data_IF_519876217473
#
_entry.id   IF_519876217473
#
_cell.length_a   1.000
_cell.length_b   1.000
_cell.length_c   1.000
_cell.angle_alpha   90.00
_cell.angle_beta   90.00
_cell.angle_gamma   90.00
#
_symmetry.space_group_name_H-M   'P 1'
#
loop_
_entity.id
_entity.type
_entity.pdbx_description
1 polymer ?
#
# COMPACT_ATOMS: atom_id res chain seq x y z
N UNK A 1 -0.37 7.41 -13.76
CA UNK A 1 -0.83 6.89 -12.55
C UNK A 1 -1.69 6.06 -12.57
N UNK A 2 -1.78 4.89 -12.09
CA UNK A 2 -3.15 3.59 -12.60
C UNK A 2 -4.05 3.80 -11.52
N UNK A 3 -4.39 5.41 -11.78
CA UNK A 3 -5.91 5.54 -10.72
C UNK A 3 -7.25 5.71 -11.18
N UNK A 4 -8.37 5.73 -10.78
CA UNK A 4 -9.67 6.06 -11.22
C UNK A 4 -10.01 7.04 -10.97
N UNK A 5 -9.42 7.97 -11.73
CA UNK A 5 -9.45 9.56 -11.19
C UNK A 5 -9.18 10.23 -9.91
N UNK A 6 -9.93 11.32 -9.83
CA UNK A 6 -9.63 11.96 -8.24
C UNK A 6 -11.01 12.12 -7.82
N UNK A 7 -12.07 11.36 -7.76
CA UNK A 7 -13.14 12.14 -6.86
C UNK A 7 -13.16 10.68 -6.27
N UNK A 8 -13.28 10.97 -4.75
CA UNK A 8 -13.07 10.31 -3.72
C UNK A 8 -14.20 9.18 -3.63
N UNK A 9 -15.31 9.71 -4.18
CA UNK A 9 -16.67 8.53 -3.67
C UNK A 9 -16.99 7.58 -5.53
N UNK A 10 -16.33 8.51 -6.46
CA UNK A 10 -16.13 7.36 -7.60
C UNK A 10 -15.04 6.07 -7.25
N UNK A 11 -13.88 6.81 -7.22
CA UNK A 11 -12.78 5.98 -6.98
C UNK A 11 -13.31 4.74 -5.76
N UNK A 12 -13.75 4.98 -4.69
CA UNK A 12 -14.70 4.34 -3.89
C UNK A 12 -15.79 3.04 -4.34
N UNK A 13 -16.55 3.85 -5.33
CA UNK A 13 -17.42 2.22 -5.75
C UNK A 13 -16.77 1.66 -7.04
N UNK A 14 -15.59 2.30 -7.95
CA UNK A 14 -15.08 1.57 -8.88
C UNK A 14 -13.94 0.50 -7.72
N UNK A 15 -13.38 0.90 -6.94
CA UNK A 15 -12.51 0.14 -6.07
C UNK A 15 -13.44 -1.40 -5.62
N UNK A 16 -14.31 -1.20 -5.13
CA UNK A 16 -15.39 -2.22 -4.45
C UNK A 16 -15.94 -3.01 -5.67
N UNK A 17 -16.40 -2.41 -7.29
CA UNK A 17 -16.92 -2.98 -8.30
C UNK A 17 -15.55 -4.08 -8.45
N UNK A 18 -14.38 -3.24 -8.64
CA UNK A 18 -13.26 -4.19 -8.80
C UNK A 18 -12.96 -5.32 -8.37
N UNK A 19 -12.75 -5.30 -7.02
CA UNK A 19 -12.79 -6.65 -6.42
C UNK A 19 -13.58 -7.68 -6.39
N UNK A 20 -15.02 -7.25 -6.37
CA UNK A 20 -15.92 -8.13 -6.84
C UNK A 20 -15.88 -9.03 -7.56
N UNK A 21 -15.56 -7.85 -9.11
CA UNK A 21 -15.10 -8.54 -10.38
C UNK A 21 -13.84 -9.23 -10.72
N UNK A 22 -13.20 -9.22 -9.81
CA UNK A 22 -11.85 -10.37 -10.08
C UNK A 22 -12.33 -11.68 -8.99
N UNK A 23 -12.46 -11.28 -7.87
CA UNK A 23 -12.71 -12.21 -7.24
C UNK A 23 -13.80 -13.33 -7.40
N UNK A 24 -15.15 -12.58 -8.04
CA UNK A 24 -16.27 -13.28 -8.52
C UNK A 24 -16.91 -13.82 -6.91
N UNK A 25 -17.37 -15.24 -6.87
CA UNK A 25 -17.77 -15.68 -5.84
C UNK A 25 -17.12 -16.67 -4.81
N UNK A 26 -15.63 -16.10 -4.95
CA UNK A 26 -14.63 -16.59 -3.71
C UNK A 26 -13.46 -16.78 -4.33
N UNK A 27 -12.51 -16.43 -3.28
CA UNK A 27 -11.44 -17.83 -3.89
C UNK A 27 -11.47 -18.72 -3.81
N UNK A 28 -10.53 -19.26 -5.26
CA UNK A 28 -10.53 -20.83 -4.90
C UNK A 28 -11.47 -21.68 -6.55
N UNK A 29 -12.59 -20.53 -6.85
CA UNK A 29 -13.12 -21.01 -7.89
C UNK A 29 -12.36 -20.67 -9.23
N UNK A 30 -12.42 -21.75 -10.48
CA UNK A 30 -11.61 -21.61 -11.44
C UNK A 30 -11.86 -19.97 -12.16
N UNK A 31 -12.53 -19.43 -12.32
CA UNK A 31 -12.80 -17.88 -12.70
C UNK A 31 -12.64 -17.22 -11.79
N UNK A 32 -11.77 -17.11 -10.89
CA UNK A 32 -11.42 -16.36 -9.97
C UNK A 32 -9.89 -15.56 -9.52
N UNK A 33 -9.84 -14.85 -9.35
CA UNK A 33 -8.34 -13.93 -9.36
C UNK A 33 -8.05 -12.86 -8.14
N UNK A 34 -7.07 -13.65 -7.09
CA UNK A 34 -7.13 -12.35 -6.10
C UNK A 34 -6.79 -10.69 -6.62
N UNK A 35 -7.33 -9.93 -6.05
CA UNK A 35 -7.54 -8.81 -6.35
C UNK A 35 -6.28 -8.07 -4.95
N UNK A 36 -6.07 -7.03 -5.80
CA UNK A 36 -4.74 -6.06 -4.94
C UNK A 36 -4.59 -4.66 -5.20
N UNK A 37 -5.41 -4.14 -4.10
CA UNK A 37 -5.37 -2.63 -3.95
C UNK A 37 -3.83 -2.21 -3.88
N UNK A 38 -4.10 -1.42 -4.67
CA UNK A 38 -2.79 -0.78 -4.68
C UNK A 38 -2.52 0.70 -5.44
N UNK A 39 -1.34 1.58 -4.68
CA UNK A 39 -0.17 1.28 -4.16
C UNK A 39 -0.82 2.24 -2.90
N UNK A 40 -1.02 1.21 -2.08
CA UNK A 40 -1.19 1.79 -0.06
C UNK A 40 -0.01 2.80 0.35
N UNK A 41 0.15 3.89 0.42
CA UNK A 41 -1.11 4.72 -0.04
C UNK A 41 -0.77 6.28 -0.06
N UNK A 42 -1.42 6.96 -0.40
CA UNK A 42 -1.25 8.29 -1.33
C UNK A 42 -0.02 8.85 -1.93
N UNK A 43 0.10 7.81 -3.13
CA UNK A 43 1.06 7.88 -4.48
C UNK A 43 0.76 8.72 -5.34
N UNK A 44 -0.62 8.92 -5.58
CA UNK A 44 -0.67 10.43 -5.94
C UNK A 44 -0.61 11.43 -5.93
N UNK A 45 -0.37 11.91 -4.53
CA UNK A 45 0.09 13.41 -3.97
C UNK A 45 0.96 13.23 -3.80
N UNK A 46 2.67 12.64 -4.50
CA UNK A 46 3.61 13.03 -4.55
C UNK A 46 4.00 14.52 -5.09
N UNK A 47 4.16 15.00 -4.07
CA UNK A 47 4.80 16.43 -4.50
C UNK A 47 5.81 16.79 -6.25
N UNK A 48 5.11 18.21 -6.57
CA UNK A 48 5.01 18.29 -7.77
C UNK A 48 4.58 17.16 -9.03
N UNK A 49 3.66 16.39 -8.69
CA UNK A 49 3.28 15.39 -9.71
C UNK A 49 4.73 14.28 -10.15
N UNK A 50 5.90 14.50 -9.49
CA UNK A 50 6.85 13.48 -9.76
C UNK A 50 6.92 11.92 -9.44
N UNK A 51 6.98 10.81 -9.65
CA UNK A 51 7.24 9.58 -9.25
C UNK A 51 7.96 9.66 -8.20
N UNK A 52 7.97 8.78 -7.18
CA UNK A 52 8.70 8.20 -6.71
C UNK A 52 8.98 9.32 -5.51
N UNK A 53 8.35 10.87 -5.69
CA UNK A 53 8.73 11.59 -4.52
C UNK A 53 7.99 11.69 -3.37
N UNK A 54 8.11 12.56 -2.47
CA UNK A 54 7.46 12.59 -1.19
C UNK A 54 6.01 13.19 -1.39
N UNK A 55 5.85 12.71 0.40
CA UNK A 55 3.47 12.74 0.19
C UNK A 55 4.03 13.71 1.48
N UNK A 56 3.45 15.10 1.69
CA UNK A 56 3.45 15.73 2.62
C UNK A 56 2.30 16.35 2.38
N UNK A 57 1.23 15.73 3.73
CA UNK A 57 -0.11 16.07 3.68
C UNK A 57 -0.43 16.19 5.40
N UNK A 58 -1.46 16.73 5.60
CA UNK A 58 -2.91 16.49 6.84
C UNK A 58 -3.26 15.10 7.07
N UNK A 59 -3.52 14.61 8.33
CA UNK A 59 -3.99 13.31 8.46
C UNK A 59 -5.09 13.27 8.04
N UNK A 60 -5.98 14.95 8.33
CA UNK A 60 -7.57 14.49 7.48
C UNK A 60 -7.84 14.51 6.05
N UNK A 61 -6.41 14.98 5.23
CA UNK A 61 -6.52 14.67 4.01
C UNK A 61 -6.71 13.21 3.40
N UNK A 62 -5.29 12.92 4.28
CA UNK A 62 -5.03 11.42 3.98
C UNK A 62 -6.52 10.91 4.37
N UNK A 63 -7.12 10.71 5.47
CA UNK A 63 -8.15 9.95 5.82
C UNK A 63 -9.39 10.36 4.54
N UNK A 64 -9.86 11.68 4.71
CA UNK A 64 -10.97 11.92 3.42
C UNK A 64 -10.93 11.63 2.36
N UNK A 65 -9.37 11.95 1.63
CA UNK A 65 -9.01 11.90 0.07
C UNK A 65 -8.92 10.28 -0.38
N UNK A 66 -7.76 9.87 0.60
CA UNK A 66 -6.58 8.66 -0.32
C UNK A 66 -6.88 7.46 -0.05
N UNK A 67 -7.55 6.87 1.29
CA UNK A 67 -8.07 6.17 2.41
C UNK A 67 -9.30 5.87 1.47
N UNK A 68 -10.19 6.51 1.58
CA UNK A 68 -11.80 6.00 1.06
C UNK A 68 -11.46 4.67 0.13
N UNK A 69 -11.08 5.58 -1.21
CA UNK A 69 -10.87 3.95 -1.69
C UNK A 69 -10.24 2.65 -1.59
N UNK A 70 -9.46 2.85 -1.26
CA UNK A 70 -9.00 1.37 0.12
C UNK A 70 -9.41 0.72 1.18
N UNK A 71 -9.94 1.54 1.83
CA UNK A 71 -11.07 1.26 2.55
C UNK A 71 -12.37 0.24 2.24
N UNK A 72 -12.71 0.86 1.01
CA UNK A 72 -13.93 0.50 -0.03
C UNK A 72 -13.23 -0.91 -0.42
N UNK A 73 -12.10 -1.35 -1.01
CA UNK A 73 -11.18 -2.11 -1.31
C UNK A 73 -11.68 -3.15 -0.34
N UNK A 74 -11.03 -2.96 0.93
CA UNK A 74 -11.05 -3.89 2.25
C UNK A 74 -12.27 -3.90 2.57
N UNK A 75 -13.87 -3.22 2.60
CA UNK A 75 -15.07 -3.94 2.46
C UNK A 75 -15.51 -4.81 1.62
N UNK A 76 -15.24 -4.95 0.53
CA UNK A 76 -15.59 -5.82 -0.56
C UNK A 76 -14.44 -6.99 -0.52
N UNK A 77 -13.99 -6.81 0.60
CA UNK A 77 -13.09 -8.42 1.41
C UNK A 77 -11.81 -8.52 0.37
N UNK A 78 -10.73 -7.44 0.05
CA UNK A 78 -9.76 -7.29 -1.32
C UNK A 78 -8.76 -8.64 -0.36
N UNK A 79 -8.01 -9.55 -1.64
CA UNK A 79 -7.43 -9.87 -0.79
C UNK A 79 -5.89 -9.61 -0.30
N UNK A 80 -5.39 -8.59 -1.31
CA UNK A 80 -4.30 -8.80 -0.91
C UNK A 80 -4.07 -6.91 -1.03
N UNK A 81 -2.64 -6.30 -0.37
CA UNK A 81 -2.80 -4.64 -0.49
C UNK A 81 -1.19 -4.93 -0.82
N UNK A 82 -0.62 -3.87 -1.70
CA UNK A 82 0.94 -3.44 -2.15
C UNK A 82 0.86 -1.96 -1.61
N UNK A 83 2.23 -2.16 -1.32
CA UNK A 83 2.49 -0.51 -0.51
C UNK A 83 3.01 -0.19 -1.80
N UNK A 84 3.27 1.68 -1.62
CA UNK A 84 3.86 2.41 -2.51
C UNK A 84 5.21 2.77 -2.33
N UNK A 85 5.87 3.65 -3.23
CA UNK A 85 7.01 3.88 -3.06
C UNK A 85 7.43 5.00 -2.33
N UNK A 86 6.27 6.16 -2.30
CA UNK A 86 6.80 7.23 -1.42
C UNK A 86 6.46 7.67 -0.69
N UNK A 87 7.25 8.21 0.50
CA UNK A 87 7.14 8.55 1.63
C UNK A 87 5.84 9.18 2.25
N UNK A 88 5.02 8.80 3.28
CA UNK A 88 3.96 9.78 3.95
C UNK A 88 4.82 10.73 5.09
N UNK A 89 4.66 11.85 4.71
CA UNK A 89 5.32 13.03 6.01
C UNK A 89 6.60 12.07 6.43
N UNK A 90 7.45 11.96 5.58
CA UNK A 90 8.87 11.49 5.82
C UNK A 90 8.89 10.12 6.38
N UNK A 91 7.85 9.31 6.00
CA UNK A 91 7.80 7.69 6.72
C UNK A 91 7.61 6.90 5.30
N UNK A 92 8.85 5.95 4.92
CA UNK A 92 8.26 5.57 3.70
C UNK A 92 7.02 4.14 3.58
N UNK A 93 6.27 4.77 2.63
CA UNK A 93 4.77 3.87 2.99
C UNK A 93 4.91 2.15 3.45
N UNK A 94 6.16 1.84 2.70
CA UNK A 94 6.09 0.30 2.71
C UNK A 94 6.40 -0.19 3.98
N UNK A 95 7.40 1.30 4.95
CA UNK A 95 7.73 0.80 6.46
C UNK A 95 6.69 1.20 7.56
N UNK A 96 5.62 2.11 7.22
CA UNK A 96 4.68 3.08 7.51
C UNK A 96 4.21 2.01 8.90
N UNK A 97 4.76 2.03 10.02
CA UNK A 97 3.41 1.60 11.11
C UNK A 97 2.28 1.69 11.20
N UNK A 98 1.91 3.12 11.01
CA UNK A 98 0.65 3.77 11.24
C UNK A 98 -0.11 3.70 9.91
N UNK A 99 0.48 3.17 8.54
CA UNK A 99 -0.43 2.45 7.37
C UNK A 99 -0.97 1.19 7.45
N UNK A 100 0.44 0.42 7.96
CA UNK A 100 0.75 -0.92 7.61
C UNK A 100 0.02 -1.63 9.21
N UNK A 101 -0.19 -1.29 9.99
CA UNK A 101 -0.20 -1.95 11.38
C UNK A 101 -1.72 -0.70 12.13
N UNK A 102 -1.86 -0.11 12.18
CA UNK A 102 -2.38 0.47 13.07
C UNK A 102 -3.54 1.30 11.98
N UNK A 103 -3.73 1.33 10.89
CA UNK A 103 -4.90 1.60 9.92
C UNK A 103 -5.40 0.27 9.13
N UNK A 104 -4.21 -0.29 8.39
CA UNK A 104 -4.85 -1.71 7.78
C UNK A 104 -5.31 -2.33 8.55
N UNK A 105 -3.99 -3.28 9.59
CA UNK A 105 -4.31 -4.97 10.14
C UNK A 105 -5.61 -4.02 11.17
N UNK A 106 -5.14 -2.85 12.03
CA UNK A 106 -5.70 -2.87 13.73
C UNK A 106 -7.27 -1.93 12.88
N UNK A 107 -7.47 -0.86 12.45
CA UNK A 107 -8.54 -0.08 12.17
C UNK A 107 -10.10 -0.76 11.67
N UNK A 108 -9.07 -1.03 10.04
CA UNK A 108 -10.23 -2.00 8.94
C UNK A 108 -9.92 -3.42 9.17
N UNK A 109 -9.32 -4.04 10.55
CA UNK A 109 -9.18 -5.96 10.33
C UNK A 109 -8.69 -6.63 8.89
N UNK A 110 -7.87 -5.50 8.03
CA UNK A 110 -7.74 -6.75 7.01
C UNK A 110 -6.84 -7.80 7.39
N UNK A 111 -7.60 -8.85 6.59
CA UNK A 111 -6.90 -10.08 7.09
C UNK A 111 -6.31 -10.90 6.16
N UNK A 112 -5.96 -9.95 4.72
CA UNK A 112 -5.54 -10.74 3.70
C UNK A 112 -3.40 -10.49 4.03
N UNK A 113 -2.64 -10.55 3.28
CA UNK A 113 -1.57 -10.22 3.20
C UNK A 113 -0.95 -8.48 2.40
N UNK A 114 -0.05 -8.50 2.21
CA UNK A 114 0.30 -7.08 2.03
C UNK A 114 1.77 -7.61 1.51
N UNK A 115 1.72 -6.87 -0.15
CA UNK A 115 3.31 -7.42 -0.89
C UNK A 115 3.37 -6.09 -0.90
N UNK A 116 5.25 -5.94 -1.28
CA UNK A 116 6.45 -4.85 -1.38
C UNK A 116 6.02 -4.54 -3.03
N UNK A 117 5.81 -3.05 -3.37
CA UNK A 117 6.33 -3.02 -4.99
C UNK A 117 7.79 -3.35 -4.72
N UNK A 118 7.86 -3.14 -6.19
CA UNK A 118 9.23 -3.59 -6.86
C UNK A 118 10.64 -2.72 -5.92
N UNK A 119 11.36 -3.45 -5.24
CA UNK A 119 12.47 -2.81 -4.68
C UNK A 119 12.00 -2.25 -3.06
N UNK A 120 10.91 -1.41 -3.73
CA UNK A 120 10.44 -0.96 -2.37
C UNK A 120 10.81 -1.16 -0.68
N UNK A 121 11.36 -2.47 -0.61
CA UNK A 121 11.74 -2.41 0.95
C UNK A 121 13.36 -2.54 1.08
N UNK A 122 14.31 -2.42 -0.62
CA UNK A 122 14.96 -2.11 -0.25
C UNK A 122 15.33 -0.55 -0.34
N UNK A 123 15.23 0.23 -0.85
CA UNK A 123 14.61 1.31 -1.40
C UNK A 123 14.31 2.47 -0.05
N UNK A 124 13.76 1.86 0.90
CA UNK A 124 13.64 2.23 2.13
C UNK A 124 15.37 3.33 3.18
N UNK A 125 16.10 2.31 2.61
CA UNK A 125 17.51 2.77 3.23
C UNK A 125 17.83 3.72 2.17
N UNK A 126 17.54 4.44 0.84
CA UNK A 126 17.69 5.30 0.30
C UNK A 126 17.04 6.03 0.48
N UNK A 127 15.51 6.18 1.10
CA UNK A 127 14.97 7.15 1.82
C UNK A 127 15.43 8.01 3.11
N UNK A 128 16.12 7.09 3.59
CA UNK A 128 17.09 7.45 4.51
C UNK A 128 15.76 7.36 5.82
N UNK A 129 15.32 6.48 5.85
CA UNK A 129 14.34 5.87 7.27
C UNK A 129 15.09 5.20 7.55
N UNK A 130 16.13 4.26 7.24
CA UNK A 130 16.61 3.25 7.61
C UNK A 130 17.96 3.58 7.68
N UNK A 131 18.50 4.47 8.96
CA UNK A 131 19.88 4.56 9.22
C UNK A 131 20.46 2.95 9.36
N UNK A 132 21.80 2.63 9.10
CA UNK A 132 22.67 1.94 9.11
C UNK A 132 22.45 0.92 10.45
N UNK A 133 21.97 1.78 11.37
CA UNK A 133 21.97 1.08 13.26
C UNK A 133 20.71 0.76 13.80
N UNK A 134 19.57 0.60 13.01
CA UNK A 134 17.95 0.05 13.22
C UNK A 134 18.25 -1.50 12.52
N UNK A 135 18.38 -1.92 11.10
CA UNK A 135 18.82 -3.42 10.85
C UNK A 135 20.34 -3.19 11.04
N UNK A 136 20.83 -4.31 11.54
CA UNK A 136 22.18 -3.99 12.24
C UNK A 136 22.63 -4.36 10.55
N UNK A 137 24.24 -3.80 10.34
CA UNK A 137 24.84 -3.49 9.03
C UNK A 137 25.18 -4.99 8.23
N UNK A 138 24.40 -5.90 8.79
CA UNK A 138 24.54 -7.63 8.34
C UNK A 138 23.78 -8.54 7.99
N UNK A 139 22.79 -8.29 7.50
CA UNK A 139 21.47 -9.16 7.02
C UNK A 139 20.73 -9.06 6.39
N UNK A 140 20.73 -7.93 5.70
CA UNK A 140 20.00 -7.05 4.52
C UNK A 140 20.92 -7.43 2.68
N UNK A 141 22.36 -7.06 3.27
CA UNK A 141 23.23 -7.23 2.30
C UNK A 141 23.52 -8.52 1.73
N UNK A 142 23.19 -9.70 2.94
CA UNK A 142 23.05 -10.91 2.13
C UNK A 142 22.04 -11.63 1.38
N UNK A 143 20.63 -10.70 1.42
CA UNK A 143 19.56 -10.83 0.95
C UNK A 143 19.59 -10.42 -0.30
N UNK A 144 19.94 -10.63 -1.28
CA UNK A 144 19.75 -10.21 -2.53
C UNK A 144 18.39 -9.97 -3.09
N UNK A 145 17.96 -9.36 -4.50
CA UNK A 145 16.76 -8.96 -4.18
C UNK A 145 15.87 -10.01 -4.52
N UNK A 146 15.61 -10.66 -4.27
CA UNK A 146 14.67 -12.24 -4.30
C UNK A 146 13.64 -12.52 -3.93
N UNK A 147 13.24 -11.85 -2.19
CA UNK A 147 12.19 -12.24 -1.60
C UNK A 147 11.74 -11.15 -1.11
N UNK A 148 10.74 -10.58 -1.03
CA UNK A 148 9.57 -9.36 -0.79
C UNK A 148 8.30 -9.85 -0.04
N UNK A 149 8.49 -10.37 0.80
CA UNK A 149 7.44 -10.87 1.96
C UNK A 149 8.19 -10.27 2.61
N UNK A 150 6.72 -9.11 3.11
CA UNK A 150 6.50 -8.80 4.80
C UNK A 150 5.78 -9.42 5.07
N UNK A 151 6.63 -10.68 6.05
CA UNK A 151 5.91 -11.61 7.17
C UNK A 151 5.53 -10.76 8.45
N UNK A 152 4.46 -11.18 8.62
CA UNK A 152 3.50 -10.35 9.82
C UNK A 152 4.18 -9.33 10.78
#
# INVERSE_FOLDING_TARGET
MEGAGADTYLGSRIAYARVKGFQGNGLGNLDSVMACAKHFAAYGAAVGGRDYNSVDMSERQLWETYLPPFKAANDAGVATFMNSFNDVNGIPATGNKYLQRDILKGKWNFQGFVVSDWGSIGEMIAHGWFGSSIFGNHRWKRYGYGKQFVSQ
#
